data_IF_153622124766
#
_entry.id   IF_153622124766
#
_cell.length_a   1.000
_cell.length_b   1.000
_cell.length_c   1.000
_cell.angle_alpha   90.00
_cell.angle_beta   90.00
_cell.angle_gamma   90.00
#
_symmetry.space_group_name_H-M   'P 1'
#
loop_
_entity.id
_entity.type
_entity.pdbx_description
1 polymer ?
#
# COMPACT_ATOMS: atom_id res chain seq x y z
N UNK A 1 38.03 -40.22 51.93
CA UNK A 1 38.69 -39.55 52.85
C UNK A 1 38.86 -38.12 51.92
N UNK A 2 38.29 -37.04 51.98
CA UNK A 2 39.20 -35.69 50.78
C UNK A 2 40.49 -35.86 51.08
N UNK A 3 41.33 -36.42 49.89
CA UNK A 3 42.60 -36.34 49.54
C UNK A 3 43.02 -34.81 49.50
N UNK A 4 43.35 -34.51 50.73
CA UNK A 4 43.84 -32.86 51.21
C UNK A 4 45.51 -33.12 50.84
N UNK A 5 45.63 -31.58 49.77
CA UNK A 5 47.08 -31.61 49.16
C UNK A 5 47.27 -30.01 49.64
N UNK A 6 48.43 -29.79 49.89
CA UNK A 6 49.01 -28.79 51.09
C UNK A 6 50.75 -28.28 50.80
N UNK A 7 51.14 -28.94 49.78
CA UNK A 7 52.46 -28.42 49.61
C UNK A 7 52.88 -27.72 48.73
N UNK A 8 54.00 -26.97 48.60
CA UNK A 8 54.15 -25.88 48.06
C UNK A 8 53.38 -24.66 48.66
N UNK A 9 53.41 -23.49 48.28
CA UNK A 9 53.08 -22.11 48.54
C UNK A 9 52.32 -21.66 47.01
N UNK A 10 51.70 -20.50 46.98
CA UNK A 10 50.71 -20.21 46.04
C UNK A 10 51.07 -18.20 46.24
N UNK A 11 50.55 -18.13 45.40
CA UNK A 11 50.20 -16.41 44.70
C UNK A 11 49.46 -15.82 43.84
N UNK A 12 48.37 -14.85 44.32
CA UNK A 12 47.54 -14.58 43.43
C UNK A 12 47.71 -12.82 43.58
N UNK A 13 47.44 -12.10 42.32
CA UNK A 13 47.63 -10.55 42.47
C UNK A 13 46.23 -10.16 43.09
N UNK A 14 45.28 -9.21 43.71
CA UNK A 14 44.50 -8.80 44.17
C UNK A 14 43.33 -8.56 42.88
N UNK A 15 42.18 -9.27 43.00
CA UNK A 15 41.23 -8.68 41.49
C UNK A 15 41.64 -10.62 40.25
N UNK A 16 42.72 -10.37 40.09
CA UNK A 16 42.89 -11.43 39.18
C UNK A 16 42.48 -13.20 39.48
N UNK A 17 42.27 -14.03 38.42
CA UNK A 17 41.83 -15.16 39.08
C UNK A 17 43.27 -16.27 38.45
N UNK A 18 44.60 -15.71 37.78
CA UNK A 18 45.63 -16.22 37.85
C UNK A 18 46.61 -16.77 39.11
N UNK A 19 46.06 -18.01 39.46
CA UNK A 19 47.26 -18.46 40.83
C UNK A 19 48.73 -18.71 40.40
N UNK A 20 49.78 -18.56 40.66
CA UNK A 20 50.95 -18.90 40.50
C UNK A 20 51.17 -19.90 41.96
N UNK A 21 51.75 -21.03 41.27
CA UNK A 21 52.17 -22.12 42.57
C UNK A 21 53.71 -22.29 42.35
N UNK A 22 54.58 -22.37 43.55
CA UNK A 22 55.87 -22.52 44.13
C UNK A 22 56.24 -24.05 44.68
N UNK A 23 56.43 -24.94 44.25
CA UNK A 23 56.91 -26.28 44.87
C UNK A 23 55.78 -26.91 44.46
N UNK A 24 54.50 -27.11 43.65
CA UNK A 24 53.45 -27.14 43.94
C UNK A 24 53.65 -28.28 42.47
N UNK A 25 52.38 -29.82 43.54
CA UNK A 25 52.54 -30.57 42.00
C UNK A 25 50.74 -31.03 41.97
N UNK A 26 50.02 -29.93 40.47
CA UNK A 26 49.01 -29.99 40.33
C UNK A 26 48.43 -31.27 39.22
N UNK A 27 48.89 -32.11 39.69
CA UNK A 27 48.91 -33.31 38.03
C UNK A 27 47.19 -33.55 38.53
N UNK A 28 46.59 -33.95 39.13
CA UNK A 28 44.97 -34.14 39.25
C UNK A 28 44.48 -32.96 39.85
N UNK A 29 44.54 -32.07 39.49
CA UNK A 29 43.41 -30.94 39.54
C UNK A 29 42.46 -30.97 38.59
N UNK A 30 41.48 -30.74 39.12
CA UNK A 30 40.11 -30.85 37.99
C UNK A 30 39.53 -29.22 37.90
N UNK A 31 39.05 -28.70 36.78
CA UNK A 31 37.62 -27.48 36.36
C UNK A 31 36.55 -28.04 37.82
N UNK A 32 36.74 -27.14 38.91
CA UNK A 32 35.37 -27.60 39.82
C UNK A 32 35.92 -27.84 41.05
N UNK A 33 37.46 -28.43 41.38
CA UNK A 33 38.08 -28.61 42.38
C UNK A 33 38.26 -27.40 43.10
N UNK A 34 38.32 -27.36 44.58
CA UNK A 34 37.95 -25.97 45.47
C UNK A 34 39.54 -25.43 45.75
N UNK A 35 39.78 -24.60 46.11
CA UNK A 35 41.57 -24.41 46.75
C UNK A 35 41.04 -23.44 47.79
N UNK A 36 41.78 -23.64 48.84
CA UNK A 36 41.50 -22.51 50.23
C UNK A 36 42.82 -22.10 50.17
N UNK A 37 43.05 -20.79 50.47
CA UNK A 37 44.69 -20.00 50.22
C UNK A 37 44.33 -19.30 51.74
N UNK A 38 45.68 -19.83 52.84
CA UNK A 38 45.60 -19.33 54.18
C UNK A 38 44.43 -19.52 54.50
N UNK A 39 43.42 -18.52 55.32
CA UNK A 39 41.98 -18.43 55.90
C UNK A 39 40.71 -17.68 54.79
N UNK A 40 41.41 -17.53 53.70
CA UNK A 40 40.27 -16.88 52.69
C UNK A 40 39.29 -18.10 52.54
N UNK A 41 38.35 -17.58 52.12
CA UNK A 41 37.36 -18.67 51.43
C UNK A 41 37.60 -19.16 50.66
N UNK A 42 37.16 -21.05 50.55
CA UNK A 42 37.77 -21.44 49.25
C UNK A 42 36.73 -21.01 47.78
N UNK A 43 38.34 -21.14 46.90
CA UNK A 43 37.38 -20.69 45.34
C UNK A 43 37.55 -21.63 44.81
N UNK A 44 36.76 -22.30 43.94
CA UNK A 44 36.32 -23.06 42.50
C UNK A 44 37.24 -22.76 41.58
N UNK A 45 37.89 -24.05 40.88
CA UNK A 45 39.13 -23.90 40.07
C UNK A 45 38.63 -23.73 39.11
N UNK A 46 38.46 -22.89 38.04
CA UNK A 46 37.98 -22.49 36.49
C UNK A 46 38.82 -23.88 35.63
N UNK A 47 40.05 -23.86 35.79
CA UNK A 47 41.36 -24.62 34.66
C UNK A 47 42.51 -24.92 35.52
N UNK A 48 43.02 -25.48 34.83
CA UNK A 48 44.90 -26.02 35.04
C UNK A 48 45.47 -25.61 34.00
N UNK A 49 46.16 -24.14 33.96
CA UNK A 49 46.46 -23.60 32.77
C UNK A 49 47.80 -24.45 32.91
N UNK A 50 48.86 -24.58 33.67
CA UNK A 50 49.98 -25.35 33.19
C UNK A 50 50.05 -26.00 34.56
N UNK A 51 51.29 -26.80 35.14
CA UNK A 51 51.92 -27.67 36.18
C UNK A 51 52.17 -26.46 37.35
N UNK A 52 52.27 -25.14 36.95
CA UNK A 52 52.40 -24.02 37.76
C UNK A 52 51.61 -23.30 37.82
N UNK A 53 50.33 -23.14 37.18
CA UNK A 53 49.58 -21.78 36.96
C UNK A 53 48.01 -22.70 36.79
N UNK A 54 46.89 -22.22 37.39
CA UNK A 54 45.81 -22.27 37.55
C UNK A 54 44.80 -20.95 37.72
N UNK A 55 43.64 -21.64 37.14
CA UNK A 55 42.75 -20.47 37.45
C UNK A 55 41.68 -20.23 38.04
N UNK A 56 41.27 -19.70 38.75
CA UNK A 56 39.97 -19.11 39.76
C UNK A 56 39.02 -18.73 38.74
N UNK A 57 37.69 -19.58 39.22
CA UNK A 57 36.25 -19.42 38.64
C UNK A 57 36.05 -17.51 38.99
N UNK A 58 36.41 -17.21 40.61
CA UNK A 58 36.33 -15.87 40.52
C UNK A 58 37.43 -15.48 41.46
N UNK A 59 37.90 -14.00 41.38
CA UNK A 59 38.97 -13.70 41.90
C UNK A 59 38.98 -13.40 43.24
N UNK A 60 40.15 -12.99 44.16
CA UNK A 60 40.59 -13.15 45.02
C UNK A 60 40.55 -11.54 45.51
N UNK A 61 40.02 -10.87 45.89
CA UNK A 61 40.08 -9.52 46.36
C UNK A 61 41.28 -9.05 46.89
N UNK A 62 42.43 -9.74 47.23
CA UNK A 62 43.47 -9.38 47.78
C UNK A 62 44.50 -9.87 47.07
N UNK A 63 45.96 -9.25 47.70
CA UNK A 63 47.32 -9.78 47.49
C UNK A 63 47.48 -11.23 48.05
N UNK A 64 48.03 -12.18 47.43
CA UNK A 64 48.62 -12.94 48.27
C UNK A 64 49.86 -13.42 47.42
N UNK A 65 50.89 -13.56 48.79
CA UNK A 65 52.09 -13.72 47.96
C UNK A 65 52.83 -15.21 48.83
N UNK A 66 52.89 -15.94 48.21
CA UNK A 66 53.58 -17.50 49.03
C UNK A 66 52.93 -18.00 50.14
N UNK A 67 51.53 -17.75 49.89
CA UNK A 67 50.88 -18.62 51.07
C UNK A 67 50.43 -19.98 50.57
N UNK A 68 50.38 -20.58 52.47
CA UNK A 68 49.95 -21.87 52.24
C UNK A 68 48.46 -22.14 51.49
N UNK A 69 47.95 -23.23 51.08
CA UNK A 69 46.64 -23.77 50.46
C UNK A 69 46.34 -25.10 50.80
N UNK A 70 44.70 -25.53 50.54
CA UNK A 70 44.18 -26.78 50.69
C UNK A 70 43.62 -26.68 49.79
N UNK A 71 43.90 -27.90 48.92
CA UNK A 71 43.01 -28.37 47.62
C UNK A 71 42.12 -29.04 48.37
N UNK A 72 40.97 -28.96 48.07
CA UNK A 72 39.78 -30.21 47.92
C UNK A 72 39.17 -30.82 46.92
N UNK A 73 39.76 -31.88 46.57
CA UNK A 73 39.36 -32.77 45.49
C UNK A 73 37.46 -32.87 45.32
N UNK A 74 37.02 -32.05 45.17
CA UNK A 74 35.44 -31.91 44.95
C UNK A 74 34.56 -31.67 44.00
N UNK A 75 35.09 -31.81 42.81
CA UNK A 75 35.07 -31.71 41.41
C UNK A 75 33.61 -32.37 41.38
N UNK A 76 32.26 -31.85 40.74
CA UNK A 76 31.34 -32.59 40.32
C UNK A 76 31.64 -33.55 39.11
N UNK A 77 32.46 -33.39 38.56
CA UNK A 77 33.25 -34.54 37.33
C UNK A 77 33.68 -36.07 37.91
N UNK A 78 34.17 -35.67 39.35
CA UNK A 78 34.75 -36.61 40.24
C UNK A 78 33.90 -37.87 40.96
N UNK A 79 32.69 -37.21 40.52
CA UNK A 79 31.23 -38.12 41.22
C UNK A 79 30.98 -38.54 39.96
N UNK A 80 30.75 -39.46 39.66
CA UNK A 80 30.67 -40.09 38.86
C UNK A 80 28.88 -40.42 38.38
N UNK A 81 28.22 -40.68 39.42
CA UNK A 81 26.48 -40.70 39.29
C UNK A 81 25.67 -39.36 39.06
N UNK A 82 26.32 -38.25 39.69
CA UNK A 82 25.57 -36.46 39.74
C UNK A 82 26.34 -36.49 38.29
N UNK A 83 27.63 -36.46 37.55
CA UNK A 83 27.79 -36.51 36.47
C UNK A 83 27.24 -36.69 35.19
N UNK A 84 27.07 -37.95 35.23
CA UNK A 84 26.38 -38.36 34.24
C UNK A 84 25.01 -38.48 34.38
N UNK A 85 24.51 -37.94 35.54
CA UNK A 85 22.73 -37.38 35.78
C UNK A 85 22.49 -36.10 35.15
N UNK A 86 23.93 -35.59 35.11
CA UNK A 86 23.95 -33.69 34.38
C UNK A 86 23.61 -33.88 33.01
N UNK A 87 25.24 -34.79 32.41
CA UNK A 87 25.07 -34.98 30.95
C UNK A 87 23.68 -35.61 30.35
N UNK A 88 22.75 -36.52 31.17
CA UNK A 88 22.07 -37.36 30.46
C UNK A 88 20.94 -36.34 30.48
N UNK A 89 20.59 -35.21 31.12
CA UNK A 89 19.77 -34.30 31.32
C UNK A 89 19.80 -33.51 29.97
N UNK A 90 20.95 -33.15 30.41
CA UNK A 90 21.44 -32.15 29.03
C UNK A 90 21.34 -32.77 28.05
N UNK A 91 21.50 -33.93 27.24
CA UNK A 91 21.50 -34.66 26.35
C UNK A 91 19.52 -34.51 25.89
N UNK A 92 18.79 -35.00 26.71
CA UNK A 92 17.97 -35.17 26.76
C UNK A 92 17.31 -33.47 26.33
N UNK A 93 17.55 -33.05 27.28
CA UNK A 93 17.12 -31.50 26.87
C UNK A 93 17.81 -30.73 25.45
N UNK A 94 19.16 -31.12 25.12
CA UNK A 94 19.44 -31.26 23.50
C UNK A 94 18.56 -31.66 22.64
N UNK A 95 18.17 -33.16 22.62
CA UNK A 95 17.41 -33.95 21.89
C UNK A 95 15.90 -33.49 21.86
N UNK A 96 15.13 -32.42 22.77
CA UNK A 96 13.81 -31.67 23.09
C UNK A 96 14.12 -30.52 21.95
N UNK A 97 15.30 -29.78 22.19
CA UNK A 97 15.32 -28.86 20.99
C UNK A 97 15.39 -29.32 19.22
N UNK A 98 16.51 -30.44 19.03
CA UNK A 98 16.30 -31.02 17.62
C UNK A 98 14.62 -31.44 17.64
N UNK A 99 13.61 -32.28 18.42
CA UNK A 99 12.40 -32.67 17.64
C UNK A 99 11.90 -31.54 18.06
N UNK A 100 11.69 -30.11 18.68
CA UNK A 100 10.89 -29.01 18.25
C UNK A 100 11.72 -28.05 17.47
N UNK A 101 13.02 -28.29 16.32
CA UNK A 101 13.21 -28.29 15.18
C UNK A 101 12.42 -28.72 13.90
N UNK A 102 11.87 -29.72 14.04
CA UNK A 102 11.84 -30.32 12.79
C UNK A 102 10.60 -29.83 12.13
N UNK A 103 10.99 -29.20 10.88
CA UNK A 103 10.27 -28.21 9.99
C UNK A 103 8.94 -28.73 9.41
N UNK A 104 8.51 -30.01 9.77
CA UNK A 104 7.67 -30.26 8.99
C UNK A 104 7.79 -32.10 9.48
N UNK A 105 6.33 -32.31 9.53
CA UNK A 105 5.79 -34.12 10.16
C UNK A 105 5.09 -34.28 8.77
N UNK A 106 6.04 -36.02 8.83
CA UNK A 106 4.84 -36.29 7.22
C UNK A 106 3.92 -37.75 8.18
N UNK A 107 2.53 -37.66 8.24
CA UNK A 107 1.87 -38.09 8.14
C UNK A 107 1.16 -38.64 7.27
N UNK A 108 0.89 -39.92 8.15
CA UNK A 108 -0.39 -41.09 7.14
C UNK A 108 -1.68 -40.41 6.65
N UNK A 109 -2.01 -39.66 7.67
CA UNK A 109 -3.70 -39.14 7.30
C UNK A 109 -3.58 -38.18 7.99
N UNK A 110 -5.01 -36.98 7.93
CA UNK A 110 -5.03 -35.81 8.06
C UNK A 110 -6.78 -35.87 8.57
N UNK A 111 -7.15 -36.18 9.58
CA UNK A 111 -8.69 -35.96 10.03
C UNK A 111 -8.86 -36.91 10.59
N UNK A 112 -8.33 -38.26 10.77
CA UNK A 112 -8.92 -39.89 10.94
C UNK A 112 -9.55 -39.41 12.52
N UNK A 113 -10.52 -39.91 12.87
CA UNK A 113 -11.01 -40.25 13.86
C UNK A 113 -10.71 -41.55 14.76
N UNK A 114 -10.49 -42.02 13.90
CA UNK A 114 -10.21 -43.50 14.84
C UNK A 114 -8.66 -44.42 14.07
N UNK A 115 -8.19 -45.24 15.16
CA UNK A 115 -6.74 -45.13 14.61
C UNK A 115 -6.50 -46.76 13.94
N UNK A 116 -5.88 -46.31 12.81
CA UNK A 116 -5.72 -47.55 11.77
C UNK A 116 -5.18 -48.98 12.64
N UNK A 117 -6.09 -50.16 11.94
CA UNK A 117 -5.83 -51.73 12.67
C UNK A 117 -4.45 -51.79 12.71
N UNK A 118 -3.50 -51.50 11.68
CA UNK A 118 -2.29 -52.25 11.26
C UNK A 118 -0.99 -50.96 11.53
N UNK A 119 -1.00 -50.52 12.74
CA UNK A 119 -0.06 -49.16 12.18
C UNK A 119 1.34 -49.51 12.24
N UNK A 120 2.46 -49.07 11.63
CA UNK A 120 3.64 -49.55 11.25
C UNK A 120 4.50 -48.54 12.28
N UNK A 121 5.78 -49.04 13.38
CA UNK A 121 6.55 -48.26 13.87
C UNK A 121 6.78 -46.92 13.21
N UNK A 122 6.56 -45.79 13.85
CA UNK A 122 7.03 -44.27 13.51
C UNK A 122 5.88 -43.81 12.47
N UNK A 123 4.62 -44.82 12.04
CA UNK A 123 3.71 -43.95 11.55
C UNK A 123 3.27 -42.73 12.41
N UNK A 124 3.01 -41.87 11.70
CA UNK A 124 2.28 -40.28 12.49
C UNK A 124 1.02 -39.91 11.99
N UNK A 125 -0.16 -39.78 12.75
CA UNK A 125 -1.27 -39.49 12.02
C UNK A 125 -1.73 -38.01 12.54
N UNK A 126 -2.40 -37.47 12.12
CA UNK A 126 -3.00 -36.18 12.94
C UNK A 126 -4.61 -36.70 12.94
N UNK A 127 -4.84 -36.57 14.41
CA UNK A 127 -6.05 -36.90 15.03
C UNK A 127 -7.36 -36.09 14.24
N UNK A 128 -8.36 -36.68 13.86
CA UNK A 128 -9.63 -35.47 13.98
C UNK A 128 -10.28 -34.72 15.07
N UNK A 129 -11.14 -34.31 14.67
CA UNK A 129 -12.30 -33.49 15.51
C UNK A 129 -12.73 -34.45 16.28
N UNK A 130 -13.54 -35.53 16.46
CA UNK A 130 -14.19 -35.97 17.10
C UNK A 130 -13.07 -37.54 17.38
N UNK A 131 -12.48 -37.83 17.76
CA UNK A 131 -11.75 -39.14 18.11
C UNK A 131 -12.20 -40.36 18.92
N UNK A 132 -11.87 -41.41 18.94
CA UNK A 132 -12.63 -42.49 19.08
C UNK A 132 -11.38 -43.72 19.32
N UNK A 133 -11.94 -44.55 20.14
CA UNK A 133 -11.06 -45.93 20.75
C UNK A 133 -9.59 -45.49 21.32
N UNK A 134 -8.21 -45.80 21.12
CA UNK A 134 -7.10 -45.14 21.73
C UNK A 134 -7.06 -43.70 21.25
N UNK A 135 -7.92 -43.33 20.45
CA UNK A 135 -7.52 -41.81 19.96
C UNK A 135 -8.27 -40.45 21.09
N UNK A 136 -9.15 -41.31 21.65
CA UNK A 136 -10.36 -40.70 23.00
C UNK A 136 -9.62 -39.42 23.29
N UNK A 137 -9.72 -38.60 23.40
CA UNK A 137 -9.80 -37.34 23.81
C UNK A 137 -8.48 -36.31 23.81
N UNK A 138 -7.99 -36.87 22.47
CA UNK A 138 -6.81 -36.21 21.41
C UNK A 138 -7.23 -35.72 20.35
N UNK A 139 -8.13 -34.81 20.23
CA UNK A 139 -8.47 -34.38 19.21
C UNK A 139 -7.76 -32.99 18.54
N UNK A 140 -7.26 -33.49 17.54
CA UNK A 140 -6.47 -32.45 16.63
C UNK A 140 -4.54 -32.95 16.79
N UNK A 141 -4.34 -33.50 17.88
CA UNK A 141 -3.37 -33.87 18.08
C UNK A 141 -2.46 -34.39 17.22
N UNK A 142 -0.98 -34.88 16.85
CA UNK A 142 -0.20 -35.46 16.62
C UNK A 142 -0.51 -36.84 17.07
N UNK A 143 -0.34 -38.09 16.39
CA UNK A 143 -0.63 -39.34 17.02
C UNK A 143 0.70 -40.11 16.46
N UNK A 144 1.64 -40.83 17.03
CA UNK A 144 2.83 -41.57 16.93
C UNK A 144 2.28 -42.52 17.11
N UNK A 145 3.05 -43.87 16.18
CA UNK A 145 3.06 -45.55 17.21
C UNK A 145 4.10 -45.64 17.09
N UNK A 146 4.53 -46.01 18.50
CA UNK A 146 5.98 -46.19 18.76
C UNK A 146 6.45 -47.86 18.44
N UNK A 147 5.20 -48.49 17.83
CA UNK A 147 5.55 -49.96 17.67
C UNK A 147 4.36 -51.10 19.11
N UNK A 148 4.50 -50.26 20.30
CA UNK A 148 3.10 -51.02 21.24
C UNK A 148 2.34 -49.69 21.66
N UNK A 149 2.78 -48.53 21.66
CA UNK A 149 1.93 -47.34 22.41
C UNK A 149 1.55 -46.35 21.69
N UNK A 150 0.25 -45.38 21.67
CA UNK A 150 0.30 -44.31 21.03
C UNK A 150 1.30 -43.21 21.97
N UNK A 151 1.59 -42.50 20.93
CA UNK A 151 2.39 -41.01 21.59
C UNK A 151 1.86 -40.17 21.14
N UNK A 152 0.87 -39.06 21.65
CA UNK A 152 0.55 -37.68 21.75
C UNK A 152 0.90 -36.87 21.72
N UNK A 153 1.15 -35.89 20.64
CA UNK A 153 1.70 -34.41 20.58
C UNK A 153 0.86 -33.33 20.06
N UNK A 154 0.42 -32.73 21.23
CA UNK A 154 -0.49 -31.43 21.43
C UNK A 154 0.38 -30.54 19.74
N UNK A 155 -0.65 -29.94 18.80
CA UNK A 155 -0.24 -28.93 17.77
C UNK A 155 0.44 -27.52 18.07
N UNK A 156 1.17 -26.94 18.08
CA UNK A 156 1.66 -25.67 18.40
C UNK A 156 1.42 -24.99 17.08
N UNK A 157 1.03 -23.37 17.32
CA UNK A 157 0.39 -22.35 15.81
C UNK A 157 1.89 -22.53 15.00
N UNK A 158 1.65 -22.34 13.82
CA UNK A 158 2.31 -22.74 12.65
C UNK A 158 2.67 -24.17 12.48
N UNK A 159 2.79 -24.96 13.13
CA UNK A 159 3.23 -26.52 13.32
C UNK A 159 2.28 -26.74 11.37
N UNK A 160 3.39 -27.30 10.68
CA UNK A 160 3.35 -28.03 9.33
C UNK A 160 3.46 -29.69 9.26
N UNK A 161 2.52 -30.06 8.64
CA UNK A 161 2.24 -31.75 8.07
C UNK A 161 2.41 -31.88 6.73
N UNK A 162 2.68 -32.89 6.36
CA UNK A 162 2.35 -33.03 5.08
C UNK A 162 1.80 -34.70 4.93
N UNK A 163 0.68 -34.67 4.57
CA UNK A 163 -0.28 -35.49 4.33
C UNK A 163 0.51 -36.84 3.28
N UNK A 164 0.95 -37.88 3.43
CA UNK A 164 1.30 -38.49 2.42
C UNK A 164 0.34 -39.20 1.39
N UNK A 165 -1.08 -39.69 2.00
CA UNK A 165 -2.56 -40.01 1.27
C UNK A 165 -2.87 -38.56 0.13
N UNK A 166 -2.31 -37.52 0.35
CA UNK A 166 -3.23 -36.02 -0.67
C UNK A 166 -2.00 -35.60 -1.19
N UNK A 167 -0.90 -35.27 -0.36
CA UNK A 167 0.43 -34.74 -0.69
C UNK A 167 0.61 -32.88 -0.22
N UNK A 168 -0.98 -33.07 0.69
CA UNK A 168 -1.19 -31.65 0.59
C UNK A 168 -0.32 -31.20 1.98
N UNK A 169 0.21 -29.75 2.05
CA UNK A 169 0.81 -29.85 3.44
C UNK A 169 -0.39 -28.81 4.27
N UNK A 170 -0.27 -29.59 5.31
CA UNK A 170 -1.48 -28.20 6.21
C UNK A 170 -0.68 -27.73 7.28
N UNK A 171 -1.25 -26.54 7.77
CA UNK A 171 -0.73 -25.88 8.84
C UNK A 171 -1.46 -25.59 9.90
N UNK A 172 -1.31 -25.95 11.60
CA UNK A 172 -2.09 -25.65 12.05
C UNK A 172 -2.30 -24.18 12.53
N UNK A 173 -3.20 -23.35 12.98
CA UNK A 173 -3.65 -22.07 12.95
C UNK A 173 -3.94 -22.01 14.47
N UNK A 174 -3.94 -22.44 15.76
CA UNK A 174 -4.05 -22.74 17.25
C UNK A 174 -5.43 -23.56 17.36
N UNK A 175 -6.20 -23.41 16.31
CA UNK A 175 -7.49 -23.82 16.60
C UNK A 175 -7.99 -25.13 15.40
N UNK A 176 -7.65 -25.05 14.56
CA UNK A 176 -7.67 -26.39 13.40
C UNK A 176 -6.78 -26.24 12.42
N UNK A 177 -6.34 -28.18 11.48
CA UNK A 177 -5.67 -27.81 10.54
C UNK A 177 -6.26 -27.63 9.26
N UNK A 178 -5.54 -26.48 8.56
CA UNK A 178 -6.16 -25.85 7.48
C UNK A 178 -4.76 -26.36 6.21
N UNK A 179 -5.36 -26.36 5.18
CA UNK A 179 -4.28 -26.93 4.07
C UNK A 179 -3.61 -25.46 3.62
N UNK A 180 -2.58 -25.59 3.26
CA UNK A 180 -1.53 -24.60 2.35
C UNK A 180 -2.26 -24.16 1.49
N UNK A 181 -2.71 -23.42 0.87
CA UNK A 181 -2.24 -22.73 -0.56
C UNK A 181 -1.57 -21.69 -1.02
N UNK A 182 -0.95 -22.35 -2.13
CA UNK A 182 0.00 -21.09 -2.27
C UNK A 182 -0.68 -19.51 -2.75
N UNK A 183 -0.04 -18.73 -2.39
CA UNK A 183 -0.97 -17.38 -3.09
C UNK A 183 -0.93 -17.58 -4.75
N UNK A 184 -1.75 -17.19 -5.61
CA UNK A 184 -1.38 -17.02 -6.92
C UNK A 184 -0.79 -16.04 -7.29
N UNK A 185 0.19 -15.53 -8.45
CA UNK A 185 0.74 -14.86 -8.96
C UNK A 185 0.71 -13.31 -8.73
N UNK A 186 -0.84 -13.09 -8.62
CA UNK A 186 -1.55 -11.66 -8.06
C UNK A 186 -1.34 -11.51 -6.65
N UNK A 187 -1.64 -12.14 -6.16
CA UNK A 187 -1.62 -12.50 -4.67
C UNK A 187 0.17 -11.98 -3.79
N UNK A 188 0.55 -12.91 -4.98
CA UNK A 188 1.94 -12.43 -4.67
C UNK A 188 2.99 -10.92 -5.02
N UNK A 189 2.11 -10.65 -5.98
CA UNK A 189 2.10 -9.42 -6.49
C UNK A 189 2.20 -8.22 -5.80
N UNK A 190 0.76 -7.91 -4.34
CA UNK A 190 0.36 -7.64 -3.57
C UNK A 190 1.37 -7.92 -2.09
N UNK A 191 1.64 -9.00 -2.06
CA UNK A 191 2.16 -9.71 -0.67
C UNK A 191 3.96 -8.83 -0.11
N UNK A 192 4.33 -7.98 -1.29
CA UNK A 192 6.02 -7.33 -0.85
C UNK A 192 5.49 -5.99 -0.66
N UNK A 193 3.86 -5.32 -1.03
CA UNK A 193 3.77 -4.33 -0.46
C UNK A 193 4.12 -3.79 0.90
N UNK A 194 4.73 -2.68 0.68
CA UNK A 194 4.33 -2.37 2.72
C UNK A 194 4.14 -1.23 2.57
N UNK A 195 2.96 -0.93 1.85
CA UNK A 195 2.07 0.15 2.25
C UNK A 195 0.64 0.10 1.27
N UNK A 196 -0.67 0.45 1.68
CA UNK A 196 -1.53 1.06 0.94
C UNK A 196 -0.94 1.29 -0.18
N UNK A 197 -0.11 2.54 -0.13
CA UNK A 197 0.32 3.26 -1.39
C UNK A 197 0.58 2.14 -2.15
N UNK A 198 1.91 1.31 -2.27
CA UNK A 198 2.35 0.39 -3.23
C UNK A 198 1.54 -0.99 -3.51
N UNK A 199 0.11 -1.38 -3.05
CA UNK A 199 -0.70 -1.66 -3.17
C UNK A 199 -1.60 -1.26 -4.28
N UNK A 200 -1.52 0.09 -4.25
CA UNK A 200 -2.67 0.41 -5.42
C UNK A 200 -1.61 0.67 -6.57
N UNK A 201 -1.04 0.39 -6.44
CA UNK A 201 -0.02 0.97 -7.61
C UNK A 201 0.02 -0.89 -8.58
N UNK A 202 0.28 -1.14 -7.76
CA UNK A 202 0.42 -3.24 -8.50
C UNK A 202 -1.22 -3.42 -8.57
N UNK A 203 -1.76 -2.95 -8.20
CA UNK A 203 -3.45 -3.09 -8.47
C UNK A 203 -3.67 -2.63 -10.35
N UNK A 204 -3.05 -1.60 -10.33
CA UNK A 204 -3.13 -1.52 -12.24
C UNK A 204 -4.07 -0.34 -12.53
N UNK A 205 -4.25 0.33 -12.15
CA UNK A 205 -5.18 1.84 -12.26
C UNK A 205 -4.90 2.88 -12.71
N UNK A 206 -3.33 3.74 -12.88
CA UNK A 206 -2.79 4.85 -12.76
C UNK A 206 -4.13 6.17 -12.67
N UNK A 207 -5.19 6.02 -13.73
CA UNK A 207 -6.55 6.63 -13.80
C UNK A 207 -7.40 6.07 -12.44
N UNK A 208 -7.30 5.15 -11.94
CA UNK A 208 -8.15 4.97 -10.50
C UNK A 208 -7.59 5.60 -9.62
N UNK A 209 -6.27 5.74 -9.26
CA UNK A 209 -5.58 6.49 -8.36
C UNK A 209 -6.09 7.81 -8.54
N UNK A 210 -5.94 8.34 -10.02
CA UNK A 210 -5.89 9.49 -10.08
C UNK A 210 -7.38 10.48 -9.78
N UNK A 211 -8.60 9.37 -9.48
CA UNK A 211 -9.88 9.56 -9.44
C UNK A 211 -10.28 9.28 -7.51
N UNK A 212 -9.32 8.47 -7.36
CA UNK A 212 -10.09 8.26 -6.01
C UNK A 212 -9.36 8.63 -4.76
N UNK A 213 -8.79 10.06 -4.67
CA UNK A 213 -8.79 10.84 -3.60
C UNK A 213 -9.38 12.11 -4.60
N UNK A 214 -9.99 11.82 -5.45
CA UNK A 214 -11.34 13.51 -5.76
C UNK A 214 -11.75 13.90 -5.12
N UNK A 215 -12.15 15.22 -4.47
CA UNK A 215 -12.83 16.10 -3.51
C UNK A 215 -13.45 17.02 -4.81
N UNK A 216 -14.73 17.57 -4.92
CA UNK A 216 -15.53 18.45 -5.11
C UNK A 216 -16.90 18.45 -4.68
N UNK A 217 -17.17 20.10 -5.20
CA UNK A 217 -18.59 20.80 -5.12
C UNK A 217 -19.41 20.06 -6.08
N UNK A 218 -20.68 19.79 -5.69
CA UNK A 218 -21.66 18.91 -6.48
C UNK A 218 -21.97 20.08 -8.07
N UNK A 219 -21.98 19.15 -8.97
CA UNK A 219 -22.29 19.22 -10.01
C UNK A 219 -20.47 19.75 -11.15
N UNK A 220 -19.49 18.72 -10.10
CA UNK A 220 -18.07 18.95 -11.14
C UNK A 220 -17.77 17.61 -11.66
N UNK A 221 -17.44 17.54 -12.59
CA UNK A 221 -16.39 16.44 -13.40
C UNK A 221 -15.21 15.87 -12.90
N UNK A 222 -14.40 15.04 -13.18
CA UNK A 222 -12.98 14.48 -13.12
C UNK A 222 -12.76 14.69 -14.46
N UNK A 223 -11.60 15.34 -14.62
CA UNK A 223 -10.56 15.44 -16.04
C UNK A 223 -9.15 15.32 -15.31
N UNK A 224 -9.11 14.09 -16.57
CA UNK A 224 -7.24 14.01 -16.50
C UNK A 224 -6.66 14.96 -16.93
N UNK A 225 -5.47 15.19 -15.95
CA UNK A 225 -4.39 16.20 -16.75
C UNK A 225 -3.09 15.85 -17.52
N UNK A 226 -2.29 14.62 -16.62
CA UNK A 226 -1.44 13.98 -17.00
C UNK A 226 -1.27 12.92 -17.83
N UNK A 227 0.12 12.62 -18.69
CA UNK A 227 -0.05 12.21 -19.79
C UNK A 227 -0.71 10.49 -19.38
N UNK A 228 -1.12 9.40 -19.74
CA UNK A 228 -1.70 8.20 -19.55
C UNK A 228 -2.39 8.11 -17.99
N UNK A 229 -3.29 9.14 -17.70
CA UNK A 229 -4.19 9.26 -16.66
C UNK A 229 -3.51 9.39 -15.35
N UNK A 230 -2.22 9.76 -15.47
CA UNK A 230 -1.66 9.86 -14.21
C UNK A 230 -1.80 10.74 -12.96
N UNK A 231 -2.60 11.76 -13.46
CA UNK A 231 -3.37 13.12 -12.91
C UNK A 231 -5.01 13.28 -13.16
N UNK A 232 -5.48 13.36 -12.53
CA UNK A 232 -7.00 13.97 -12.29
C UNK A 232 -7.06 15.15 -11.56
N UNK A 233 -7.76 16.06 -11.76
CA UNK A 233 -8.51 17.39 -11.25
C UNK A 233 -10.07 17.40 -11.39
N UNK A 234 -10.91 17.39 -10.46
CA UNK A 234 -12.05 17.87 -10.51
C UNK A 234 -12.79 19.42 -11.14
N UNK A 235 -13.23 19.68 -11.78
CA UNK A 235 -13.74 20.85 -12.90
C UNK A 235 -15.38 20.97 -12.64
N UNK A 236 -15.54 22.17 -12.47
CA UNK A 236 -17.19 22.50 -12.69
C UNK A 236 -17.71 22.23 -14.42
N UNK A 237 -18.69 21.89 -14.13
CA UNK A 237 -19.68 21.45 -15.60
C UNK A 237 -19.79 22.97 -16.17
N UNK A 238 -20.17 24.11 -15.31
CA UNK A 238 -20.53 25.03 -15.43
C UNK A 238 -19.85 26.10 -15.06
N UNK A 239 -19.00 26.99 -16.03
CA UNK A 239 -18.42 28.11 -15.61
C UNK A 239 -16.92 28.77 -16.36
N UNK A 240 -15.84 29.17 -15.88
CA UNK A 240 -15.24 29.66 -17.21
C UNK A 240 -14.22 28.64 -17.92
N UNK A 241 -14.75 28.85 -19.07
CA UNK A 241 -14.43 27.54 -20.38
C UNK A 241 -12.77 28.03 -20.72
N UNK A 242 -11.93 27.23 -20.64
CA UNK A 242 -10.36 27.74 -21.17
C UNK A 242 -9.73 26.31 -21.48
N UNK A 243 -8.61 26.76 -22.42
CA UNK A 243 -8.05 25.49 -22.85
C UNK A 243 -6.63 25.82 -23.22
N UNK A 244 -5.50 25.22 -23.50
CA UNK A 244 -4.12 25.05 -23.40
C UNK A 244 -4.08 24.62 -24.48
N UNK A 245 -3.15 24.84 -25.70
CA UNK A 245 -2.96 23.72 -27.06
C UNK A 245 -3.81 22.97 -27.46
N UNK A 246 -5.25 23.51 -27.46
CA UNK A 246 -6.23 22.96 -27.88
C UNK A 246 -6.64 21.26 -26.86
N UNK A 247 -6.00 21.52 -26.02
CA UNK A 247 -6.49 20.89 -24.78
C UNK A 247 -7.72 21.58 -23.70
N UNK A 248 -8.73 21.34 -23.71
CA UNK A 248 -9.84 22.07 -22.75
C UNK A 248 -9.22 21.94 -21.05
N UNK A 249 -8.92 23.38 -20.34
CA UNK A 249 -8.58 23.13 -19.14
C UNK A 249 -9.41 23.98 -18.33
N UNK A 250 -10.81 24.28 -18.93
CA UNK A 250 -11.86 25.14 -17.84
C UNK A 250 -13.06 23.95 -17.85
N UNK A 251 -14.17 24.50 -17.26
CA UNK A 251 -15.48 24.16 -17.08
C UNK A 251 -15.81 23.36 -18.69
N UNK A 252 -17.14 22.99 -19.22
CA UNK A 252 -17.16 22.35 -20.22
C UNK A 252 -18.60 23.44 -20.84
N UNK A 253 -18.96 24.31 -19.80
CA UNK A 253 -20.01 25.50 -20.90
C UNK A 253 -19.47 26.92 -20.27
N UNK A 254 -19.49 28.13 -20.87
CA UNK A 254 -19.47 29.25 -19.94
C UNK A 254 -20.58 29.52 -20.44
N UNK A 255 -21.80 30.31 -19.59
CA UNK A 255 -22.72 31.01 -20.48
C UNK A 255 -22.55 32.63 -20.07
N UNK A 256 -22.76 33.91 -20.59
CA UNK A 256 -22.59 35.13 -20.29
C UNK A 256 -24.02 35.88 -21.25
N UNK A 257 -24.37 37.49 -20.61
CA UNK A 257 -24.64 38.09 -21.47
C UNK A 257 -24.52 39.62 -20.69
N UNK A 258 -23.94 40.36 -21.61
CA UNK A 258 -23.92 42.05 -21.50
C UNK A 258 -25.04 42.74 -22.52
N UNK A 259 -24.33 44.06 -22.68
CA UNK A 259 -25.11 44.87 -23.32
C UNK A 259 -25.40 44.41 -25.10
N UNK A 260 -24.47 43.60 -25.36
CA UNK A 260 -24.12 43.38 -26.85
C UNK A 260 -25.35 41.83 -27.12
N UNK A 261 -25.41 41.23 -25.93
CA UNK A 261 -26.42 40.23 -26.63
C UNK A 261 -25.83 39.35 -25.48
N UNK A 262 -25.90 37.97 -25.72
CA UNK A 262 -25.91 36.71 -25.28
C UNK A 262 -24.74 35.93 -25.74
N UNK A 263 -24.02 34.85 -25.05
CA UNK A 263 -23.48 33.70 -24.96
C UNK A 263 -22.67 32.63 -24.80
N UNK A 264 -22.58 31.91 -25.39
CA UNK A 264 -22.60 29.99 -24.77
C UNK A 264 -21.03 29.58 -25.44
N UNK A 265 -20.08 29.74 -24.78
CA UNK A 265 -18.89 29.18 -25.38
C UNK A 265 -19.21 27.38 -25.04
N UNK A 266 -18.15 26.50 -25.27
CA UNK A 266 -18.10 25.37 -25.14
C UNK A 266 -16.64 24.98 -25.10
N UNK A 267 -16.19 23.86 -24.46
CA UNK A 267 -15.09 23.56 -24.19
C UNK A 267 -14.23 23.01 -25.81
N UNK A 268 -15.12 22.14 -26.52
CA UNK A 268 -14.08 21.93 -27.96
C UNK A 268 -13.97 23.22 -28.71
N UNK A 269 -14.04 24.51 -28.24
CA UNK A 269 -14.07 25.86 -29.12
C UNK A 269 -14.59 26.43 -29.58
N UNK A 270 -16.12 25.55 -29.59
CA UNK A 270 -17.37 26.42 -30.57
C UNK A 270 -17.91 27.29 -29.52
N UNK A 271 -17.92 28.68 -30.28
CA UNK A 271 -19.20 29.86 -29.73
C UNK A 271 -20.26 30.09 -30.26
N UNK A 272 -21.00 30.24 -29.89
CA UNK A 272 -22.60 30.73 -30.01
C UNK A 272 -22.92 32.03 -29.35
N UNK A 273 -22.92 33.21 -30.06
CA UNK A 273 -23.61 34.37 -29.65
C UNK A 273 -24.62 34.75 -30.50
N UNK A 274 -25.62 35.67 -29.88
CA UNK A 274 -26.94 35.92 -30.30
C UNK A 274 -26.98 37.14 -29.66
N UNK A 275 -28.11 38.00 -30.59
CA UNK A 275 -28.84 39.22 -29.58
C UNK A 275 -29.59 39.52 -30.65
N UNK A 276 -31.10 39.75 -30.12
CA UNK A 276 -32.77 40.60 -30.63
C UNK A 276 -32.51 41.88 -30.48
N UNK A 277 -32.62 42.68 -31.20
CA UNK A 277 -32.55 44.56 -31.62
C UNK A 277 -34.14 44.70 -31.84
N UNK A 278 -34.22 44.89 -30.27
CA UNK A 278 -35.69 45.79 -30.20
C UNK A 278 -36.35 46.99 -31.33
N UNK A 279 -36.97 46.89 -31.75
CA UNK A 279 -37.71 48.43 -32.79
C UNK A 279 -36.30 49.54 -32.87
N UNK A 280 -35.95 49.44 -34.26
CA UNK A 280 -35.15 50.86 -34.23
C UNK A 280 -35.66 51.22 -35.91
N UNK A 281 -35.48 52.86 -35.41
CA UNK A 281 -36.10 53.80 -36.68
C UNK A 281 -35.00 52.97 -37.77
N UNK A 282 -35.50 53.33 -38.87
CA UNK A 282 -34.72 52.31 -40.35
C UNK A 282 -34.98 53.21 -41.25
N UNK A 283 -33.95 54.03 -41.74
CA UNK A 283 -34.51 55.25 -43.23
C UNK A 283 -33.80 53.87 -44.27
N UNK A 284 -34.40 53.72 -45.13
CA UNK A 284 -34.85 52.53 -46.30
C UNK A 284 -35.29 53.36 -47.70
N UNK A 285 -34.29 54.71 -47.77
CA UNK A 285 -34.73 55.77 -48.65
C UNK A 285 -34.18 55.97 -50.55
N UNK A 286 -32.71 55.32 -50.03
CA UNK A 286 -32.13 56.07 -51.08
C UNK A 286 -30.92 55.14 -51.81
N UNK A 287 -31.27 53.77 -51.86
CA UNK A 287 -30.73 52.45 -52.38
C UNK A 287 -31.29 51.84 -53.10
N UNK A 288 -31.42 52.03 -54.38
CA UNK A 288 -32.30 50.84 -54.98
C UNK A 288 -31.33 49.92 -55.08
N UNK A 289 -31.63 48.13 -54.78
CA UNK A 289 -30.94 47.20 -55.06
C UNK A 289 -31.90 46.18 -55.89
N UNK A 290 -31.50 45.24 -56.45
CA UNK A 290 -31.82 44.30 -57.19
C UNK A 290 -33.12 43.73 -56.66
N UNK A 291 -34.57 44.47 -57.05
CA UNK A 291 -35.65 44.42 -56.91
C UNK A 291 -36.61 44.87 -55.53
N UNK A 292 -35.56 46.13 -54.95
CA UNK A 292 -35.69 46.53 -53.17
C UNK A 292 -35.11 47.82 -53.03
N UNK A 293 -35.10 48.63 -51.92
CA UNK A 293 -34.51 49.17 -51.12
C UNK A 293 -33.77 48.56 -49.73
N UNK A 294 -32.24 49.12 -49.56
CA UNK A 294 -32.01 48.70 -48.76
C UNK A 294 -31.66 49.75 -47.65
N UNK A 295 -31.24 49.54 -46.17
CA UNK A 295 -30.94 50.97 -44.74
C UNK A 295 -29.78 50.66 -45.35
N UNK A 296 -28.96 51.80 -44.74
CA UNK A 296 -27.66 52.33 -44.00
C UNK A 296 -27.25 50.80 -43.27
N UNK A 297 -26.02 50.29 -43.37
CA UNK A 297 -25.46 48.95 -42.68
C UNK A 297 -25.40 49.67 -41.12
N UNK A 298 -25.77 48.77 -40.16
CA UNK A 298 -26.03 48.30 -38.69
C UNK A 298 -24.59 47.66 -38.23
N UNK A 299 -23.77 47.81 -37.36
CA UNK A 299 -22.71 47.20 -37.04
C UNK A 299 -23.13 46.68 -35.38
N UNK A 300 -23.57 45.59 -35.56
CA UNK A 300 -23.93 45.17 -33.74
C UNK A 300 -22.38 44.60 -33.32
N UNK A 301 -21.50 44.85 -32.35
CA UNK A 301 -20.73 44.33 -31.61
C UNK A 301 -21.35 42.84 -31.10
N UNK A 302 -20.35 41.80 -30.87
CA UNK A 302 -20.61 40.88 -30.47
C UNK A 302 -20.24 40.44 -29.09
N UNK A 303 -20.91 39.84 -28.12
CA UNK A 303 -20.47 40.29 -26.66
C UNK A 303 -19.65 39.23 -26.53
N UNK A 304 -18.96 38.42 -27.09
CA UNK A 304 -17.68 37.96 -26.86
C UNK A 304 -16.99 38.19 -28.52
N UNK A 305 -15.76 38.23 -28.43
CA UNK A 305 -14.92 38.11 -30.15
C UNK A 305 -14.72 37.00 -29.78
N UNK A 306 -14.68 36.39 -31.35
CA UNK A 306 -14.38 35.05 -32.40
C UNK A 306 -12.83 35.08 -32.50
N UNK A 307 -12.08 34.05 -32.59
CA UNK A 307 -11.37 33.86 -33.03
C UNK A 307 -10.81 34.19 -34.96
N UNK A 308 -11.51 33.91 -35.29
CA UNK A 308 -12.36 34.71 -36.47
C UNK A 308 -13.25 34.55 -37.04
N UNK A 309 -14.08 35.24 -38.31
CA UNK A 309 -15.02 35.94 -38.74
C UNK A 309 -15.70 34.78 -38.27
N UNK A 310 -17.25 34.80 -37.73
CA UNK A 310 -18.28 33.35 -37.53
C UNK A 310 -19.02 33.50 -38.73
N UNK A 311 -19.66 32.07 -38.66
CA UNK A 311 -21.06 32.23 -39.67
C UNK A 311 -21.85 32.69 -38.90
N UNK A 312 -22.49 33.89 -39.37
CA UNK A 312 -23.63 34.83 -38.96
C UNK A 312 -24.98 34.80 -39.82
N UNK A 313 -26.03 34.03 -38.90
CA UNK A 313 -27.34 34.07 -39.75
C UNK A 313 -27.83 35.20 -38.99
N UNK A 314 -28.96 35.67 -39.68
CA UNK A 314 -30.14 37.26 -39.29
C UNK A 314 -31.51 36.99 -39.76
N UNK A 315 -32.15 37.61 -38.91
CA UNK A 315 -33.55 37.14 -38.89
C UNK A 315 -34.42 38.44 -38.65
N UNK A 316 -35.70 38.51 -39.21
CA UNK A 316 -36.34 39.91 -38.84
C UNK A 316 -36.82 38.91 -37.61
N UNK A 317 -38.04 40.08 -37.25
CA UNK A 317 -38.85 39.62 -35.83
C UNK A 317 -39.63 40.55 -36.02
N UNK A 318 -39.80 41.26 -36.83
CA UNK A 318 -41.22 42.23 -37.22
C UNK A 318 -40.89 43.64 -37.91
N UNK A 319 -41.74 44.30 -38.08
CA UNK A 319 -41.27 46.07 -38.20
C UNK A 319 -42.63 46.91 -38.62
N UNK A 320 -43.09 47.89 -38.33
CA UNK A 320 -43.91 48.43 -38.34
C UNK A 320 -43.53 50.06 -39.54
N UNK A 321 -44.01 49.84 -40.95
CA UNK A 321 -44.08 51.13 -41.62
C UNK A 321 -44.26 52.00 -41.26
N UNK A 322 -44.28 53.42 -42.14
CA UNK A 322 -44.75 54.58 -41.91
C UNK A 322 -46.47 54.49 -42.35
N UNK A 323 -46.66 54.86 -41.18
CA UNK A 323 -48.56 54.71 -40.65
C UNK A 323 -49.23 53.57 -39.98
N UNK A 324 -47.65 52.22 -39.48
CA UNK A 324 -48.88 51.11 -38.35
C UNK A 324 -48.82 50.07 -39.22
N UNK A 325 -48.98 49.61 -40.49
CA UNK A 325 -48.51 48.55 -41.24
C UNK A 325 -47.30 47.91 -41.20
N UNK A 326 -48.08 46.24 -41.07
CA UNK A 326 -46.89 45.42 -40.95
C UNK A 326 -45.99 45.13 -42.02
N UNK A 327 -44.90 45.99 -42.47
CA UNK A 327 -44.31 45.55 -43.37
C UNK A 327 -43.01 44.51 -43.44
N UNK A 328 -43.17 42.85 -44.07
CA UNK A 328 -41.79 42.40 -43.87
C UNK A 328 -40.19 42.75 -44.93
N UNK A 329 -39.99 43.03 -43.63
CA UNK A 329 -38.36 42.99 -43.78
C UNK A 329 -37.64 41.53 -43.64
N UNK A 330 -36.69 41.66 -44.88
CA UNK A 330 -35.58 40.47 -45.03
C UNK A 330 -34.42 41.47 -44.08
N UNK A 331 -32.99 40.77 -43.92
CA UNK A 331 -31.78 40.99 -43.24
C UNK A 331 -31.07 40.22 -44.03
N UNK A 332 -29.86 41.14 -44.66
CA UNK A 332 -28.79 40.63 -45.35
C UNK A 332 -27.18 40.99 -44.06
N UNK A 333 -26.39 39.98 -44.23
CA UNK A 333 -24.86 39.98 -43.46
C UNK A 333 -24.18 39.57 -44.45
N UNK A 334 -23.34 40.49 -44.18
CA UNK A 334 -21.59 39.93 -45.07
C UNK A 334 -20.82 40.29 -44.05
N UNK A 335 -21.10 39.04 -43.28
CA UNK A 335 -19.76 39.23 -42.01
C UNK A 335 -18.47 38.67 -42.88
N UNK A 336 -17.51 39.49 -42.06
CA UNK A 336 -16.13 39.30 -42.34
C UNK A 336 -15.44 40.08 -40.88
N UNK A 337 -16.02 40.27 -39.99
CA UNK A 337 -15.18 40.58 -38.52
C UNK A 337 -15.93 39.36 -37.88
N UNK A 338 -14.70 39.36 -36.59
CA UNK A 338 -14.97 38.55 -35.62
C UNK A 338 -15.45 39.28 -34.32
N UNK A 339 -15.35 40.70 -34.27
CA UNK A 339 -15.56 41.03 -33.07
C UNK A 339 -17.03 42.14 -33.08
N UNK A 340 -17.68 42.23 -34.60
CA UNK A 340 -19.43 42.49 -35.01
C UNK A 340 -19.64 41.85 -36.37
N UNK A 341 -20.88 41.99 -36.23
CA UNK A 341 -21.53 41.57 -37.73
C UNK A 341 -21.51 42.58 -38.75
N UNK A 342 -20.72 42.81 -39.53
CA UNK A 342 -20.25 43.20 -40.23
C UNK A 342 -21.56 43.19 -41.80
N UNK A 343 -21.91 44.23 -42.49
CA UNK A 343 -22.77 44.06 -43.82
C UNK A 343 -24.53 43.64 -43.40
N UNK A 344 -24.49 43.93 -42.21
CA UNK A 344 -25.94 43.88 -41.74
C UNK A 344 -26.82 45.16 -41.98
N UNK A 345 -27.84 44.91 -42.96
CA UNK A 345 -28.84 46.01 -43.55
C UNK A 345 -30.14 45.17 -43.51
N UNK A 346 -31.35 46.30 -43.33
CA UNK A 346 -32.86 45.40 -43.73
C UNK A 346 -33.10 45.85 -45.49
N UNK A 347 -33.90 45.46 -45.88
CA UNK A 347 -34.48 45.13 -47.15
C UNK A 347 -35.69 44.79 -47.15
N UNK A 348 -36.46 46.37 -47.67
CA UNK A 348 -37.81 46.07 -47.89
C UNK A 348 -38.13 46.69 -49.64
N UNK A 349 -39.29 46.13 -49.98
CA UNK A 349 -39.54 46.16 -51.43
C UNK A 349 -40.55 47.99 -51.62
N UNK A 350 -40.28 48.19 -50.65
CA UNK A 350 -41.05 49.67 -51.08
C UNK A 350 -39.78 50.89 -50.23
N UNK A 351 -39.53 51.94 -50.65
CA UNK A 351 -38.91 52.95 -49.75
C UNK A 351 -39.56 53.31 -48.80
N UNK A 352 -38.75 53.66 -47.61
CA UNK A 352 -39.55 54.37 -46.18
C UNK A 352 -38.57 55.71 -45.94
N UNK A 353 -38.68 56.79 -46.10
CA UNK A 353 -38.26 58.13 -45.29
C UNK A 353 -37.88 57.05 -43.93
N UNK A 354 -38.86 57.05 -43.04
CA UNK A 354 -39.06 56.09 -41.54
C UNK A 354 -39.64 55.18 -41.20
N UNK A 355 -39.08 54.23 -41.25
CA UNK A 355 -39.87 52.70 -41.02
C UNK A 355 -39.35 52.17 -39.42
N UNK A 356 -39.86 51.11 -38.51
CA UNK A 356 -39.34 51.13 -37.56
C UNK A 356 -39.27 49.23 -37.62
N UNK A 357 -38.28 48.97 -37.50
CA UNK A 357 -37.53 47.07 -37.59
C UNK A 357 -37.12 46.89 -36.73
N UNK A 358 -37.51 45.52 -36.28
CA UNK A 358 -37.00 44.37 -36.09
C UNK A 358 -36.37 43.47 -35.93
N UNK A 359 -34.86 43.10 -35.78
CA UNK A 359 -34.18 42.18 -36.24
C UNK A 359 -33.45 41.08 -35.08
N UNK A 360 -32.27 40.12 -35.20
CA UNK A 360 -31.59 39.52 -34.37
C UNK A 360 -30.62 39.14 -35.13
N UNK A 361 -29.51 38.26 -34.40
CA UNK A 361 -28.58 37.59 -35.48
C UNK A 361 -28.20 36.55 -34.01
N UNK A 362 -27.77 35.10 -34.76
CA UNK A 362 -27.09 34.51 -34.76
C UNK A 362 -25.84 34.05 -35.29
N UNK A 363 -24.55 34.04 -34.34
CA UNK A 363 -23.27 33.80 -34.40
C UNK A 363 -22.64 32.57 -34.77
N UNK A 364 -22.00 31.80 -34.98
CA UNK A 364 -21.83 30.40 -34.63
C UNK A 364 -19.79 30.81 -35.00
N UNK A 365 -18.94 30.47 -34.08
CA UNK A 365 -17.61 30.45 -34.92
C UNK A 365 -16.70 29.92 -33.72
N UNK A 366 -15.42 30.00 -33.57
CA UNK A 366 -14.55 29.37 -32.58
C UNK A 366 -14.09 30.89 -31.75
N UNK A 367 -14.03 30.54 -30.38
CA UNK A 367 -13.51 31.12 -29.02
C UNK A 367 -11.45 31.43 -28.94
N UNK A 368 -11.29 30.21 -29.54
CA UNK A 368 -9.68 30.08 -29.53
C UNK A 368 -9.12 28.79 -31.27
#
# INVERSE_FOLDING_TARGET
>A
MPDIYTTGTVSVAAGTTTVTGSGVLWSDVRAGDEIQIGDLPGRAIASLTDATHLELATPIGVDVVGEVYTLLRNAPSRFTSGYLAEQVRALVARAGVLEAARPNYEVQSLGSNAPPGSPVTNDMYVVGTSPTGAWAGRANNLAQWTGSAWLFTAADHGMSVVSVATGVISVWNGTSWLAYVAPTSFIQTLMDDTTAAEARTTLGATAFRAMGTLTAAAGSFARFTGTGGADAVMQAIAGTVSQSGGTPTGALFESGSNGNGNYVKFADGTMICWATFTTRQVNVASSAVIGGFRSAEITPTFPVAFASAPAVVTFATGGTGSGGASTGAATTVNNAAATSATGFAFYLAASQSTTVAAAGYVAIGRWF
#
